data_IF_697681978019
#
_entry.id   IF_697681978019
#
_cell.length_a   1.000
_cell.length_b   1.000
_cell.length_c   1.000
_cell.angle_alpha   90.00
_cell.angle_beta   90.00
_cell.angle_gamma   90.00
#
_symmetry.space_group_name_H-M   'P 1'
#
loop_
_entity.id
_entity.type
_entity.pdbx_description
1 polymer ?
#
# COMPACT_ATOMS: atom_id res chain seq x y z
N UNK A 1 -77.59 -25.14 -22.34
CA UNK A 1 -75.83 -24.83 -22.90
C UNK A 1 -75.86 -23.23 -21.67
N UNK A 2 -76.66 -23.50 -20.15
CA UNK A 2 -76.41 -22.85 -19.07
C UNK A 2 -75.70 -23.21 -18.07
N UNK A 3 -75.36 -24.20 -17.88
CA UNK A 3 -74.49 -24.72 -16.39
C UNK A 3 -73.00 -25.33 -16.96
N UNK A 4 -72.72 -25.44 -18.25
CA UNK A 4 -71.13 -25.47 -18.24
C UNK A 4 -70.40 -24.59 -18.50
N UNK A 5 -71.14 -23.51 -18.61
CA UNK A 5 -70.25 -21.95 -18.53
C UNK A 5 -70.04 -21.32 -16.86
N UNK A 6 -70.55 -21.94 -16.03
CA UNK A 6 -70.90 -21.93 -14.61
C UNK A 6 -69.61 -22.67 -14.01
N UNK A 7 -69.12 -23.56 -14.88
CA UNK A 7 -68.06 -24.54 -13.96
C UNK A 7 -66.60 -24.30 -14.25
N UNK A 8 -66.30 -22.84 -15.32
CA UNK A 8 -65.44 -23.01 -15.81
C UNK A 8 -64.56 -21.33 -15.36
N UNK A 9 -65.46 -20.67 -14.89
CA UNK A 9 -65.78 -18.77 -13.99
C UNK A 9 -64.76 -19.76 -12.89
N UNK A 10 -65.51 -20.75 -12.02
CA UNK A 10 -65.24 -20.89 -10.83
C UNK A 10 -63.55 -21.85 -10.67
N UNK A 11 -63.07 -22.47 -11.49
CA UNK A 11 -61.74 -22.96 -11.84
C UNK A 11 -60.89 -21.96 -11.98
N UNK A 12 -61.11 -20.12 -12.81
CA UNK A 12 -59.81 -19.58 -12.74
C UNK A 12 -60.24 -19.02 -11.80
N UNK A 13 -61.07 -18.74 -11.10
CA UNK A 13 -60.73 -17.64 -9.41
C UNK A 13 -60.41 -18.16 -8.53
N UNK A 14 -60.42 -19.56 -8.63
CA UNK A 14 -59.01 -20.72 -7.74
C UNK A 14 -57.86 -20.72 -7.87
N UNK A 15 -57.79 -20.57 -9.26
CA UNK A 15 -56.11 -20.44 -9.97
C UNK A 15 -55.18 -19.27 -9.59
N UNK A 16 -55.98 -17.77 -9.70
CA UNK A 16 -55.60 -16.74 -9.39
C UNK A 16 -55.07 -16.46 -8.02
N UNK A 17 -55.85 -16.78 -6.81
CA UNK A 17 -56.02 -16.86 -5.91
C UNK A 17 -54.78 -17.26 -5.05
N UNK A 18 -54.03 -18.70 -5.76
CA UNK A 18 -53.56 -19.84 -5.11
C UNK A 18 -51.48 -18.91 -5.73
N UNK A 19 -52.02 -18.30 -7.17
CA UNK A 19 -50.57 -17.57 -7.36
C UNK A 19 -50.17 -15.98 -6.33
N UNK A 20 -51.22 -15.97 -5.74
CA UNK A 20 -51.14 -14.15 -5.37
C UNK A 20 -50.84 -14.19 -3.65
N UNK A 21 -50.34 -15.75 -3.18
CA UNK A 21 -49.72 -16.15 -2.24
C UNK A 21 -48.51 -16.95 -1.60
N UNK A 22 -47.83 -17.30 -3.04
CA UNK A 22 -46.66 -17.90 -3.36
C UNK A 22 -45.30 -16.79 -3.33
N UNK A 23 -45.39 -15.95 -3.44
CA UNK A 23 -44.36 -15.15 -3.87
C UNK A 23 -43.89 -13.89 -2.65
N UNK A 24 -44.03 -14.21 -1.55
CA UNK A 24 -43.26 -14.01 -0.38
C UNK A 24 -42.04 -14.45 0.21
N UNK A 25 -41.25 -14.33 -0.93
CA UNK A 25 -39.87 -14.79 -0.22
C UNK A 25 -39.69 -13.91 0.70
N UNK A 26 -39.49 -14.47 2.27
CA UNK A 26 -38.33 -14.07 2.65
C UNK A 26 -37.32 -14.12 2.72
N UNK A 27 -36.65 -12.37 2.59
CA UNK A 27 -35.70 -12.19 2.90
C UNK A 27 -34.48 -12.16 4.18
N UNK A 28 -33.95 -13.60 4.08
CA UNK A 28 -33.36 -13.42 5.29
C UNK A 28 -32.01 -12.23 5.51
N UNK A 29 -31.46 -12.10 6.69
CA UNK A 29 -30.51 -11.14 7.05
C UNK A 29 -29.53 -11.00 5.44
N UNK A 30 -29.67 -10.19 5.09
CA UNK A 30 -28.88 -9.60 3.58
C UNK A 30 -27.51 -9.57 4.46
N UNK A 31 -26.42 -10.09 4.58
CA UNK A 31 -25.14 -10.13 5.07
C UNK A 31 -24.63 -8.66 3.88
N UNK A 32 -24.15 -7.73 4.59
CA UNK A 32 -24.28 -6.43 3.91
C UNK A 32 -22.72 -6.16 3.00
N UNK A 33 -22.98 -6.25 1.88
CA UNK A 33 -21.70 -6.08 0.77
C UNK A 33 -20.56 -5.30 1.45
N UNK A 34 -19.56 -5.33 1.74
CA UNK A 34 -18.43 -4.07 2.23
C UNK A 34 -18.68 -2.76 1.43
N UNK A 35 -18.96 -1.62 1.98
CA UNK A 35 -19.03 -0.52 1.15
C UNK A 35 -17.34 -0.11 0.61
N UNK A 36 -17.17 0.17 -0.46
CA UNK A 36 -15.90 0.45 -0.65
C UNK A 36 -15.76 1.17 -0.03
N UNK A 37 -14.33 1.33 0.53
CA UNK A 37 -13.79 1.91 1.64
C UNK A 37 -13.15 3.56 0.80
N UNK A 38 -14.23 4.31 1.34
CA UNK A 38 -14.32 5.87 0.83
C UNK A 38 -13.46 6.58 1.52
N UNK A 39 -12.39 6.48 0.97
CA UNK A 39 -10.92 6.89 1.73
C UNK A 39 -10.98 8.38 1.47
N UNK A 40 -11.32 9.19 2.68
CA UNK A 40 -11.86 10.38 3.05
C UNK A 40 -9.96 11.36 2.97
N UNK A 41 -9.99 12.13 2.12
CA UNK A 41 -8.78 13.41 2.43
C UNK A 41 -7.56 12.83 3.85
N UNK A 42 -6.94 12.89 3.99
CA UNK A 42 -5.96 12.78 5.25
C UNK A 42 -5.83 13.76 5.56
N UNK A 43 -5.12 14.12 6.93
CA UNK A 43 -5.12 15.15 7.75
C UNK A 43 -3.91 15.64 7.15
N UNK A 44 -3.54 16.86 7.45
CA UNK A 44 -2.04 17.49 6.63
C UNK A 44 -1.08 17.17 8.43
N UNK A 45 -1.12 16.11 8.78
CA UNK A 45 -0.59 15.64 10.00
C UNK A 45 0.21 14.14 9.57
N UNK A 46 -0.25 13.48 9.04
CA UNK A 46 0.29 12.07 8.57
C UNK A 46 0.98 12.49 6.90
N UNK A 47 0.50 13.52 6.29
CA UNK A 47 1.06 13.74 4.86
C UNK A 47 2.44 14.12 5.20
N UNK A 48 2.84 14.82 6.20
CA UNK A 48 3.80 15.62 7.12
C UNK A 48 4.90 14.75 7.35
N UNK A 49 4.40 13.98 8.50
CA UNK A 49 5.21 12.73 9.22
C UNK A 49 6.05 11.68 7.94
N UNK A 50 4.57 11.73 6.40
CA UNK A 50 4.87 10.54 5.95
C UNK A 50 6.27 11.19 4.85
N UNK A 51 6.03 12.82 4.50
CA UNK A 51 7.18 13.80 3.83
C UNK A 51 8.42 13.45 4.57
N UNK A 52 8.86 13.22 6.16
CA UNK A 52 9.75 13.26 6.35
C UNK A 52 10.32 11.65 6.37
N UNK A 53 9.39 10.87 6.94
CA UNK A 53 10.03 9.42 6.32
C UNK A 53 10.41 9.40 5.11
N UNK A 54 9.95 9.63 4.05
CA UNK A 54 10.11 9.68 2.95
C UNK A 54 11.50 10.56 2.59
N UNK A 55 11.77 11.47 2.87
CA UNK A 55 12.38 12.43 2.92
C UNK A 55 14.27 11.81 3.27
N UNK A 56 14.16 11.19 4.45
CA UNK A 56 14.72 10.18 5.34
C UNK A 56 15.42 9.39 4.48
N UNK A 57 14.21 8.43 4.10
CA UNK A 57 14.34 7.22 2.87
C UNK A 57 15.12 7.44 1.85
N UNK A 58 15.00 8.51 1.25
CA UNK A 58 15.96 8.91 0.11
C UNK A 58 17.58 9.37 0.72
N UNK A 59 17.10 10.27 1.57
CA UNK A 59 19.10 10.15 2.33
C UNK A 59 20.26 9.18 2.35
N UNK A 60 18.76 8.04 3.04
CA UNK A 60 19.42 6.35 2.53
C UNK A 60 20.17 6.15 1.45
N UNK A 61 19.39 6.01 0.22
CA UNK A 61 18.86 5.78 -0.69
C UNK A 61 20.47 6.36 -1.86
N UNK A 62 20.74 7.85 -1.28
CA UNK A 62 21.29 8.46 -2.36
C UNK A 62 22.79 8.63 -1.37
N UNK A 63 22.74 7.92 -0.17
CA UNK A 63 24.04 7.13 0.61
C UNK A 63 24.46 6.19 0.05
N UNK A 64 23.76 5.35 -0.12
CA UNK A 64 24.10 3.87 -0.41
C UNK A 64 24.54 3.72 -2.14
N UNK A 65 24.12 4.77 -2.76
CA UNK A 65 24.45 4.95 -4.31
C UNK A 65 25.85 5.57 -4.22
N UNK A 66 26.08 6.48 -3.36
CA UNK A 66 27.19 6.87 -2.95
C UNK A 66 28.43 6.17 -2.10
N UNK A 67 27.89 5.09 -1.78
CA UNK A 67 28.76 3.96 -1.03
C UNK A 67 29.02 4.56 0.16
N UNK A 68 28.71 5.47 0.53
CA UNK A 68 29.14 6.33 1.94
C UNK A 68 28.15 6.12 3.17
N UNK A 69 29.20 5.20 3.52
CA UNK A 69 28.03 4.26 5.41
C UNK A 69 28.02 4.93 6.14
N UNK A 70 28.93 6.40 6.48
CA UNK A 70 28.48 6.82 7.52
C UNK A 70 27.29 7.81 7.10
N UNK A 71 26.87 8.64 6.22
CA UNK A 71 26.09 8.92 5.79
C UNK A 71 24.52 8.24 6.10
N UNK A 72 24.74 6.81 5.37
CA UNK A 72 24.11 5.80 5.64
C UNK A 72 23.14 5.58 6.27
N UNK A 73 24.32 5.26 7.45
CA UNK A 73 23.66 5.06 9.06
C UNK A 73 23.35 6.29 9.43
N UNK A 74 23.58 7.26 9.31
CA UNK A 74 22.97 8.50 9.95
C UNK A 74 21.58 8.60 9.57
N UNK A 75 21.21 8.79 7.79
CA UNK A 75 20.46 8.52 6.93
C UNK A 75 19.29 7.52 8.17
N UNK A 76 19.87 6.22 8.00
CA UNK A 76 18.72 5.47 8.58
C UNK A 76 18.30 5.40 10.33
N UNK A 77 19.04 6.44 10.84
CA UNK A 77 18.70 6.34 12.08
C UNK A 77 17.55 7.41 11.86
N UNK A 78 17.96 8.25 11.53
CA UNK A 78 16.73 9.62 10.80
C UNK A 78 15.59 8.60 10.30
N UNK A 79 15.57 7.83 9.50
CA UNK A 79 14.57 7.14 8.78
C UNK A 79 13.70 6.49 9.99
N UNK A 80 14.46 5.67 11.17
CA UNK A 80 13.73 4.80 12.27
C UNK A 80 13.23 5.79 13.08
N UNK A 81 13.42 7.15 13.47
CA UNK A 81 12.89 7.88 13.89
C UNK A 81 11.74 8.41 12.95
N UNK A 82 11.64 8.75 12.00
CA UNK A 82 10.75 9.10 11.23
C UNK A 82 9.52 8.41 11.15
N UNK A 83 9.63 6.64 10.96
CA UNK A 83 9.11 5.83 10.99
C UNK A 83 8.55 5.40 12.02
N UNK A 84 8.67 5.53 13.17
CA UNK A 84 8.28 5.49 14.53
C UNK A 84 7.09 6.87 14.96
N UNK A 85 7.79 8.07 14.38
CA UNK A 85 7.24 9.20 14.91
C UNK A 85 5.54 9.01 13.33
N UNK A 86 5.63 8.44 12.45
CA UNK A 86 4.45 7.86 11.34
C UNK A 86 3.10 8.14 12.08
N UNK A 87 2.51 9.27 11.86
CA UNK A 87 0.91 10.18 12.28
C UNK A 87 -0.01 8.63 12.21
N UNK A 88 -0.23 7.28 12.26
CA UNK A 88 -0.92 6.35 11.58
C UNK A 88 -2.12 6.69 12.12
N UNK A 89 -2.84 7.45 13.22
CA UNK A 89 -3.60 7.65 13.89
C UNK A 89 -4.55 8.63 13.20
N UNK A 90 -3.85 9.32 12.31
CA UNK A 90 -4.25 10.58 11.57
C UNK A 90 -5.05 10.06 10.09
N UNK A 91 -4.98 8.82 10.29
CA UNK A 91 -5.43 8.33 8.97
C UNK A 91 -6.61 8.33 8.55
N UNK A 92 -6.94 9.11 7.57
CA UNK A 92 -8.96 9.03 7.28
C UNK A 92 -9.60 8.04 6.56
N UNK A 93 -10.77 7.73 7.15
CA UNK A 93 -11.41 6.89 5.77
C UNK A 93 -11.38 5.37 5.71
N UNK A 94 -10.67 4.81 7.25
CA UNK A 94 -10.19 3.84 7.30
C UNK A 94 -11.32 3.11 8.76
N UNK A 95 -12.55 2.83 7.92
CA UNK A 95 -13.56 2.45 9.33
C UNK A 95 -13.86 1.06 9.80
N UNK A 96 -12.27 0.24 8.96
CA UNK A 96 -11.86 -1.32 9.39
C UNK A 96 -10.83 -1.18 10.65
N UNK A 97 -10.09 -0.23 10.50
CA UNK A 97 -9.15 -0.39 11.60
C UNK A 97 -7.76 -0.97 10.62
N UNK A 98 -7.95 -1.64 9.46
CA UNK A 98 -6.97 -2.53 8.78
C UNK A 98 -5.79 -1.93 8.00
N UNK A 99 -6.47 -0.40 7.10
CA UNK A 99 -5.21 0.27 6.85
C UNK A 99 -4.22 1.06 7.39
N UNK A 100 -4.34 1.10 9.19
CA UNK A 100 -4.06 1.76 10.31
C UNK A 100 -2.69 0.55 10.64
N UNK A 101 -3.41 -0.79 10.92
CA UNK A 101 -3.05 -1.60 11.42
C UNK A 101 -1.95 -2.45 10.61
N UNK A 102 -2.15 -2.33 9.32
CA UNK A 102 -1.16 -2.90 8.09
C UNK A 102 -0.01 -1.35 8.02
N UNK A 103 -0.07 0.02 8.32
CA UNK A 103 0.87 0.79 8.24
C UNK A 103 1.38 0.68 9.51
N UNK A 104 1.43 0.58 10.52
CA UNK A 104 1.76 0.14 11.82
C UNK A 104 2.70 -1.38 11.38
N UNK A 105 2.51 -1.84 10.86
CA UNK A 105 3.26 -3.09 10.68
C UNK A 105 4.18 -2.77 9.94
N UNK A 106 3.93 -2.18 8.50
CA UNK A 106 5.34 -1.91 7.75
C UNK A 106 5.91 -0.86 8.29
N UNK A 107 5.80 0.12 8.91
CA UNK A 107 6.03 1.25 9.47
C UNK A 107 7.33 0.59 10.65
N UNK A 108 6.85 -0.56 11.48
CA UNK A 108 7.73 -0.97 12.07
C UNK A 108 9.01 -1.62 11.79
N UNK A 109 8.19 -2.83 10.37
CA UNK A 109 9.54 -3.18 10.07
C UNK A 109 10.17 -2.16 9.52
N UNK A 110 10.42 -0.82 9.16
CA UNK A 110 11.09 0.21 8.37
C UNK A 110 11.89 0.43 9.31
N UNK A 111 11.44 0.65 10.55
CA UNK A 111 12.17 1.14 11.58
C UNK A 111 13.03 0.09 12.01
N UNK A 112 12.97 -1.28 12.19
CA UNK A 112 13.45 -2.67 12.59
C UNK A 112 14.69 -2.65 11.49
N UNK A 113 14.71 -2.51 10.01
CA UNK A 113 15.22 -2.41 9.51
C UNK A 113 16.47 -1.32 9.01
N UNK A 114 16.06 -0.27 9.44
CA UNK A 114 16.33 1.25 9.56
C UNK A 114 17.79 1.35 10.51
N UNK A 115 16.90 0.43 12.10
CA UNK A 115 18.07 0.09 13.19
C UNK A 115 19.43 -0.64 12.43
N UNK A 116 18.79 -1.95 12.21
CA UNK A 116 19.56 -2.83 11.87
C UNK A 116 20.89 -2.33 10.29
N UNK A 117 20.39 -1.57 9.26
CA UNK A 117 21.57 -0.76 8.92
C UNK A 117 22.23 0.03 9.05
N UNK A 118 21.88 0.97 10.51
CA UNK A 118 22.92 1.40 10.62
C UNK A 118 23.57 0.65 11.87
N UNK A 119 23.59 -0.12 12.49
CA UNK A 119 24.60 -1.52 13.31
C UNK A 119 25.31 -2.43 12.09
N UNK A 120 25.14 -2.83 10.69
CA UNK A 120 25.56 -3.60 9.84
C UNK A 120 27.07 -3.07 9.83
N UNK A 121 28.03 -3.74 9.75
CA UNK A 121 29.18 -4.15 9.43
C UNK A 121 29.72 -3.54 7.96
N UNK A 122 29.05 -4.27 7.71
CA UNK A 122 29.41 -4.36 5.48
C UNK A 122 28.40 -3.16 4.99
N UNK A 123 29.02 -2.88 3.96
CA UNK A 123 28.10 -2.51 2.72
C UNK A 123 26.84 -3.04 2.20
N UNK A 124 27.22 -4.59 2.20
CA UNK A 124 26.51 -5.68 1.21
C UNK A 124 25.05 -5.91 2.54
N UNK A 125 25.66 -5.74 3.39
CA UNK A 125 24.47 -6.05 4.46
C UNK A 125 24.29 -5.03 4.87
N UNK A 126 23.64 -3.98 4.57
CA UNK A 126 23.20 -2.89 4.89
C UNK A 126 22.75 -2.09 3.50
N UNK A 127 23.21 -3.01 2.48
CA UNK A 127 22.34 -3.10 1.09
C UNK A 127 21.03 -3.56 1.24
N UNK A 128 21.22 -4.74 2.01
CA UNK A 128 20.50 -5.80 2.54
C UNK A 128 19.26 -5.13 3.59
N UNK A 129 19.50 -4.51 4.27
CA UNK A 129 18.62 -3.89 5.08
C UNK A 129 17.21 -2.68 4.31
N UNK A 130 18.26 -2.35 3.50
CA UNK A 130 18.00 -1.58 2.72
C UNK A 130 16.86 -1.84 1.66
N UNK A 131 17.25 -3.14 1.00
CA UNK A 131 15.93 -3.91 0.24
C UNK A 131 14.22 -4.19 0.88
N UNK A 132 14.84 -4.40 1.97
CA UNK A 132 13.96 -4.84 3.41
C UNK A 132 13.06 -3.62 3.61
N UNK A 133 13.70 -2.32 3.92
CA UNK A 133 13.35 -1.02 3.77
C UNK A 133 12.30 -0.69 2.62
N UNK A 134 13.02 -0.80 1.67
CA UNK A 134 12.30 -0.56 0.40
C UNK A 134 11.21 -1.16 -0.24
N UNK A 135 10.62 -2.19 -0.03
CA UNK A 135 9.99 -3.05 0.03
C UNK A 135 8.42 -3.39 1.18
N UNK A 136 9.19 -2.33 1.97
CA UNK A 136 8.22 -2.20 3.36
C UNK A 136 7.47 -0.95 2.87
N UNK A 137 8.18 0.32 2.50
CA UNK A 137 7.71 2.00 2.02
C UNK A 137 7.54 1.65 0.85
N UNK A 138 7.57 1.26 -0.26
CA UNK A 138 6.66 1.13 -1.60
C UNK A 138 4.94 0.43 -1.17
N UNK A 139 5.05 -1.03 -0.21
CA UNK A 139 3.71 -1.32 -0.14
C UNK A 139 3.13 -0.04 0.91
N UNK A 140 3.83 -0.06 2.18
CA UNK A 140 2.84 1.21 2.99
C UNK A 140 2.27 2.48 2.29
N UNK A 141 3.71 3.07 1.06
CA UNK A 141 2.77 3.86 0.22
C UNK A 141 1.52 4.23 -0.45
N UNK A 142 1.53 2.57 -0.93
CA UNK A 142 0.27 1.90 -1.76
C UNK A 142 -0.95 1.74 -0.82
N UNK A 143 -0.85 1.14 0.34
CA UNK A 143 -1.68 1.08 1.47
C UNK A 143 -2.21 1.83 1.72
N UNK A 144 -1.72 3.32 2.35
CA UNK A 144 -2.24 4.35 2.71
C UNK A 144 -2.69 5.43 1.31
N UNK A 145 -2.32 4.75 0.45
CA UNK A 145 -2.33 6.06 -1.27
C UNK A 145 -1.79 7.05 -0.63
N UNK A 146 -0.64 7.33 -0.29
CA UNK A 146 0.29 8.82 0.46
C UNK A 146 -0.25 9.65 -1.10
N UNK A 147 -0.36 10.59 -0.60
CA UNK A 147 -0.77 12.00 -1.74
C UNK A 147 0.25 13.01 -1.54
N UNK A 148 1.12 12.81 -2.50
CA UNK A 148 2.20 13.73 -2.93
C UNK A 148 3.31 13.38 -4.07
N UNK A 149 4.24 13.98 -3.97
CA UNK A 149 4.89 14.04 -5.27
C UNK A 149 5.07 12.56 -6.13
N UNK A 150 5.40 12.67 -7.36
CA UNK A 150 5.94 11.21 -8.07
C UNK A 150 6.57 10.54 -7.72
N UNK A 151 6.47 9.15 -7.36
CA UNK A 151 7.42 8.24 -6.94
C UNK A 151 8.15 7.34 -8.20
N UNK A 152 9.11 6.36 -8.27
CA UNK A 152 9.21 5.82 -9.17
C UNK A 152 9.87 4.48 -8.33
N UNK A 153 8.77 3.08 -8.62
CA UNK A 153 9.85 2.25 -8.76
C UNK A 153 10.50 1.89 -9.44
N UNK A 154 12.17 1.39 -8.98
CA UNK A 154 13.41 0.95 -10.22
C UNK A 154 13.62 -0.19 -9.47
N UNK A 155 14.06 -0.94 -10.62
CA UNK A 155 14.22 -2.54 -10.24
C UNK A 155 15.78 -2.71 -10.99
N UNK A 156 16.83 -3.90 -10.04
CA UNK A 156 17.91 -3.86 -10.64
C UNK A 156 17.95 -5.41 -10.89
N UNK A 157 17.68 -6.23 -12.09
CA UNK A 157 17.70 -7.99 -11.67
C UNK A 157 19.33 -8.52 -10.86
N UNK A 158 20.05 -7.76 -11.35
CA UNK A 158 21.23 -8.13 -11.14
C UNK A 158 22.19 -7.76 -9.27
N UNK A 159 20.73 -6.99 -8.66
CA UNK A 159 20.86 -6.95 -7.15
C UNK A 159 21.24 -8.67 -6.55
N UNK A 160 22.18 -8.37 -5.38
CA UNK A 160 22.31 -9.98 -4.39
C UNK A 160 22.15 -11.21 -4.86
N UNK A 161 23.28 -11.19 -6.30
CA UNK A 161 23.54 -12.66 -6.98
C UNK A 161 22.74 -13.01 -7.78
N UNK A 162 21.63 -11.85 -8.72
CA UNK A 162 20.91 -11.93 -9.77
C UNK A 162 19.44 -12.20 -8.93
N UNK A 163 19.57 -11.98 -7.93
CA UNK A 163 17.92 -12.05 -7.14
C UNK A 163 16.91 -11.08 -7.48
N UNK A 164 17.58 -9.91 -7.77
CA UNK A 164 16.83 -8.37 -7.99
C UNK A 164 16.28 -8.46 -7.13
N UNK A 165 16.24 -6.69 -6.98
CA UNK A 165 15.99 -5.88 -5.89
C UNK A 165 15.43 -4.41 -6.46
N UNK A 166 14.33 -4.11 -5.74
CA UNK A 166 13.24 -2.66 -6.09
C UNK A 166 14.10 -1.67 -5.19
N UNK A 167 13.73 -0.29 -5.75
CA UNK A 167 14.04 0.48 -4.68
C UNK A 167 13.16 1.72 -5.24
N UNK A 168 12.49 2.72 -4.05
CA UNK A 168 11.88 3.96 -4.55
C UNK A 168 12.91 5.54 -5.14
N UNK A 169 12.68 5.91 -6.19
CA UNK A 169 13.47 7.37 -6.23
C UNK A 169 12.20 8.41 -7.09
N UNK A 170 13.14 9.59 -6.53
CA UNK A 170 12.28 10.50 -7.02
C UNK A 170 12.60 10.80 -8.13
N UNK A 171 13.38 10.65 -9.34
CA UNK A 171 14.08 11.02 -10.29
C UNK A 171 13.54 9.70 -11.27
N UNK A 172 13.31 9.47 -12.31
CA UNK A 172 13.47 8.51 -13.53
C UNK A 172 14.61 8.25 -13.92
N UNK A 173 15.96 8.65 -13.95
CA UNK A 173 17.08 8.31 -14.04
C UNK A 173 17.02 7.06 -12.68
N UNK A 174 18.29 6.28 -13.24
CA UNK A 174 18.24 5.33 -12.66
C UNK A 174 19.51 5.29 -12.14
N UNK A 175 19.52 5.26 -10.50
CA UNK A 175 20.68 5.33 -9.79
C UNK A 175 20.76 4.48 -9.14
N UNK A 176 21.32 3.22 -8.86
CA UNK A 176 21.75 2.32 -8.34
C UNK A 176 22.07 2.02 -6.88
N UNK A 177 21.30 1.55 -5.83
CA UNK A 177 21.73 1.65 -4.51
C UNK A 177 22.11 0.72 -4.02
N UNK A 178 22.63 -0.87 -4.77
CA UNK A 178 23.04 -1.86 -4.63
C UNK A 178 23.86 -2.29 -5.23
N UNK A 179 24.50 -1.67 -6.25
CA UNK A 179 25.99 -1.56 -6.37
C UNK A 179 26.90 -0.37 -6.73
N UNK A 180 26.17 1.30 -6.49
CA UNK A 180 26.77 2.43 -6.47
C UNK A 180 27.80 2.32 -7.91
N UNK A 181 28.50 2.98 -7.68
CA UNK A 181 29.08 3.61 -9.31
C UNK A 181 29.83 2.14 -9.77
N UNK A 182 29.24 1.22 -9.68
CA UNK A 182 30.10 -0.25 -10.34
C UNK A 182 28.85 -0.64 -11.24
N UNK A 183 28.06 -0.02 -10.88
CA UNK A 183 26.77 -0.36 -11.80
C UNK A 183 25.82 0.75 -11.74
N UNK A 184 26.05 2.00 -11.70
CA UNK A 184 24.81 2.81 -11.12
C UNK A 184 23.69 3.58 -12.09
N UNK A 185 23.57 2.68 -13.24
CA UNK A 185 22.75 2.72 -14.00
C UNK A 185 21.94 1.52 -14.80
N UNK A 186 22.57 0.37 -13.81
CA UNK A 186 21.57 -0.61 -13.69
C UNK A 186 20.59 -0.97 -13.13
N UNK A 187 19.80 -0.66 -13.75
CA UNK A 187 18.00 -1.26 -13.68
C UNK A 187 16.75 -0.45 -15.02
N UNK A 188 15.71 -0.35 -14.82
CA UNK A 188 14.78 -0.15 -15.23
C UNK A 188 13.41 0.61 -14.34
N UNK A 189 12.74 1.45 -14.64
CA UNK A 189 11.31 2.06 -14.31
C UNK A 189 10.40 0.73 -14.27
N UNK A 190 9.68 -0.11 -13.28
CA UNK A 190 8.99 -0.63 -13.09
C UNK A 190 7.19 -0.43 -13.06
N UNK A 191 7.53 0.75 -12.37
CA UNK A 191 6.06 1.49 -11.46
C UNK A 191 6.41 2.79 -11.30
N UNK A 192 5.13 3.75 -11.07
CA UNK A 192 5.32 5.07 -10.46
C UNK A 192 3.70 4.95 -9.80
N UNK A 193 3.97 6.07 -8.95
CA UNK A 193 2.69 6.41 -8.01
C UNK A 193 3.29 8.02 -8.04
N UNK A 194 1.37 8.44 -8.20
CA UNK A 194 1.07 9.95 -8.05
C UNK A 194 -0.02 10.08 -7.85
N UNK A 195 -0.20 9.86 -6.44
CA UNK A 195 -2.04 9.99 -6.01
C UNK A 195 -2.33 11.75 -5.49
N UNK A 196 -2.88 11.66 -6.29
CA UNK A 196 -3.62 13.27 -6.03
C UNK A 196 -4.65 13.86 -5.58
N UNK A 197 -5.09 14.52 -4.67
CA UNK A 197 -6.55 14.75 -4.29
C UNK A 197 -7.48 15.17 -5.68
N UNK A 198 -8.43 14.20 -5.27
CA UNK A 198 -9.57 14.54 -6.49
C UNK A 198 -10.85 15.61 -5.25
#
# INVERSE_FOLDING_TARGET
MRKLILLLVVLAVAGFAAWKIFDKKEDGPRAEKPKPLSMGTKSGAFNESFDLMLSAYFEVKDALVASDTVKANAGALKLSTASEGLKVDEISGDSSGVIRETALSFSGTITGSAQALAGESTLENKRKEFEMISDALWSLTRTVKYEGPKVYYQFCPMAFENKGAYWMSREANIRNPYFGDKMLTCGSTQDSLEYKNQ
#
